data_IF_422960823898
#
_entry.id   IF_422960823898
#
_cell.length_a   1.000
_cell.length_b   1.000
_cell.length_c   1.000
_cell.angle_alpha   90.00
_cell.angle_beta   90.00
_cell.angle_gamma   90.00
#
_symmetry.space_group_name_H-M   'P 1'
#
loop_
_entity.id
_entity.type
_entity.pdbx_description
1 polymer ?
#
# COMPACT_ATOMS: atom_id res chain seq x y z
N UNK A 1 -47.23 -53.53 -25.04
CA UNK A 1 -46.84 -52.63 -24.37
C UNK A 1 -45.13 -52.70 -23.65
N UNK A 2 -44.57 -52.81 -24.12
CA UNK A 2 -42.78 -52.80 -23.58
C UNK A 2 -42.84 -51.66 -22.50
N UNK A 3 -41.91 -52.30 -21.13
CA UNK A 3 -41.69 -51.29 -20.19
C UNK A 3 -40.17 -50.20 -20.90
N UNK A 4 -39.81 -49.40 -20.69
CA UNK A 4 -39.15 -48.26 -21.23
C UNK A 4 -37.65 -48.28 -20.81
N UNK A 5 -37.18 -48.72 -20.71
CA UNK A 5 -35.21 -48.79 -20.59
C UNK A 5 -35.08 -47.98 -19.55
N UNK A 6 -34.41 -47.85 -18.19
CA UNK A 6 -33.80 -47.14 -17.49
C UNK A 6 -32.94 -46.10 -17.98
N UNK A 7 -33.24 -44.81 -17.96
CA UNK A 7 -32.00 -43.54 -18.16
C UNK A 7 -30.71 -43.94 -17.26
N UNK A 8 -29.83 -43.62 -18.59
CA UNK A 8 -27.93 -43.75 -17.49
C UNK A 8 -28.02 -42.52 -16.66
N UNK A 9 -27.07 -43.03 -15.81
CA UNK A 9 -26.77 -41.83 -14.94
C UNK A 9 -26.61 -41.10 -14.98
N UNK A 10 -26.26 -39.78 -14.37
CA UNK A 10 -25.42 -38.12 -14.53
C UNK A 10 -24.29 -38.18 -14.13
N UNK A 11 -23.33 -37.54 -14.90
CA UNK A 11 -22.16 -37.33 -14.80
C UNK A 11 -21.78 -36.21 -13.30
N UNK A 12 -20.59 -36.90 -12.25
CA UNK A 12 -20.65 -35.83 -11.65
C UNK A 12 -20.07 -34.68 -11.75
N UNK A 13 -20.36 -33.86 -11.04
CA UNK A 13 -19.77 -31.78 -10.84
C UNK A 13 -19.07 -31.93 -11.11
N UNK A 14 -18.04 -31.22 -12.35
CA UNK A 14 -17.43 -30.87 -12.63
C UNK A 14 -16.71 -29.60 -11.21
N UNK A 15 -16.28 -29.75 -10.48
CA UNK A 15 -15.78 -28.66 -9.62
C UNK A 15 -13.92 -27.95 -9.87
N UNK A 16 -14.43 -27.12 -11.02
CA UNK A 16 -13.58 -26.89 -11.48
C UNK A 16 -13.34 -25.36 -10.95
N UNK A 17 -12.63 -25.17 -9.79
CA UNK A 17 -12.63 -23.78 -9.00
C UNK A 17 -12.23 -22.81 -10.21
N UNK A 18 -12.94 -21.53 -10.05
CA UNK A 18 -12.17 -20.88 -11.16
C UNK A 18 -10.64 -20.25 -10.26
N UNK A 19 -9.54 -20.85 -10.80
CA UNK A 19 -8.30 -20.26 -10.59
C UNK A 19 -8.70 -18.59 -10.63
N UNK A 20 -8.72 -17.63 -9.45
CA UNK A 20 -8.74 -16.65 -9.47
C UNK A 20 -7.66 -15.54 -10.69
N UNK A 21 -8.00 -14.42 -10.96
CA UNK A 21 -6.93 -14.20 -11.97
C UNK A 21 -5.30 -14.23 -11.08
N UNK A 22 -4.40 -14.50 -11.69
CA UNK A 22 -3.02 -14.50 -10.69
C UNK A 22 -2.65 -13.08 -11.06
N UNK A 23 -2.36 -12.29 -9.78
CA UNK A 23 -2.11 -10.96 -9.92
C UNK A 23 -0.52 -11.64 -10.65
N UNK A 24 -0.19 -10.31 -11.45
CA UNK A 24 0.99 -10.74 -11.85
C UNK A 24 1.80 -10.16 -10.79
N UNK A 25 3.00 -11.34 -10.01
CA UNK A 25 3.68 -11.69 -9.12
C UNK A 25 4.98 -10.86 -9.89
N UNK A 26 5.16 -9.19 -10.56
CA UNK A 26 5.96 -8.84 -11.00
C UNK A 26 5.82 -7.64 -9.62
N UNK A 27 6.93 -8.44 -8.78
CA UNK A 27 7.60 -7.62 -7.68
C UNK A 27 7.65 -5.66 -8.48
N UNK A 28 7.51 -4.94 -8.40
CA UNK A 28 8.13 -4.23 -8.78
C UNK A 28 9.03 -3.46 -8.81
N UNK A 29 10.21 -3.33 -9.56
CA UNK A 29 11.72 -3.15 -9.48
C UNK A 29 11.87 -2.04 -8.57
N UNK A 30 11.33 -1.52 -7.95
CA UNK A 30 11.19 -0.22 -7.16
C UNK A 30 9.92 -0.60 -5.93
N UNK A 31 10.45 -0.74 -4.43
CA UNK A 31 10.04 -0.49 -3.25
C UNK A 31 9.60 1.33 -2.90
N UNK A 32 8.78 1.63 -2.60
CA UNK A 32 8.76 2.70 -1.99
C UNK A 32 9.07 2.13 -0.62
N UNK A 33 9.91 2.99 0.63
CA UNK A 33 10.33 2.86 1.58
C UNK A 33 10.28 3.84 2.73
N UNK A 34 10.29 4.22 3.83
CA UNK A 34 10.23 5.38 4.95
C UNK A 34 11.91 5.04 4.91
N UNK A 35 12.50 6.35 4.65
CA UNK A 35 14.07 6.05 5.07
C UNK A 35 14.20 7.12 6.03
N UNK A 36 14.53 6.38 7.77
CA UNK A 36 14.09 6.88 8.46
C UNK A 36 16.14 6.96 8.97
N UNK A 37 16.96 8.32 9.50
CA UNK A 37 17.78 8.76 9.99
C UNK A 37 17.84 7.92 11.26
N UNK A 38 19.24 7.52 11.87
CA UNK A 38 19.58 7.39 13.09
C UNK A 38 19.77 8.57 13.56
N UNK A 39 18.95 8.56 14.94
CA UNK A 39 19.28 9.71 16.80
C UNK A 39 20.01 8.68 17.05
N UNK A 40 20.15 9.86 18.70
CA UNK A 40 20.45 9.14 20.01
C UNK A 40 19.86 8.07 20.26
N UNK A 41 18.46 8.08 20.03
CA UNK A 41 17.45 7.19 20.72
C UNK A 41 17.02 5.60 20.22
N UNK A 42 17.21 6.04 18.96
CA UNK A 42 17.05 5.09 17.43
C UNK A 42 16.60 5.59 16.20
N UNK A 43 15.90 5.06 15.40
CA UNK A 43 15.36 5.66 14.41
C UNK A 43 14.47 6.84 14.71
N UNK A 44 14.46 8.13 13.76
CA UNK A 44 13.80 9.09 13.74
C UNK A 44 12.24 8.33 13.25
N UNK A 45 11.06 9.85 13.79
CA UNK A 45 10.05 9.17 13.52
C UNK A 45 9.42 9.89 11.68
N UNK A 46 10.54 10.91 11.73
CA UNK A 46 10.04 11.60 10.25
C UNK A 46 11.81 11.66 9.59
N UNK A 47 11.38 11.36 8.09
CA UNK A 47 12.15 11.61 6.86
C UNK A 47 11.41 11.20 5.80
N UNK A 48 12.30 11.42 4.30
CA UNK A 48 12.25 10.93 3.31
C UNK A 48 11.33 9.77 2.56
N UNK A 49 10.60 10.43 1.61
CA UNK A 49 10.10 9.12 0.57
C UNK A 49 11.07 8.55 -0.07
N UNK A 50 11.54 7.43 -0.02
CA UNK A 50 12.62 7.15 -1.10
C UNK A 50 11.72 5.55 -1.92
N UNK A 51 12.73 5.39 -3.19
CA UNK A 51 12.07 4.30 -3.88
C UNK A 51 13.47 3.60 -3.96
N UNK A 52 13.51 2.64 -3.38
CA UNK A 52 14.81 1.37 -3.39
C UNK A 52 14.46 -0.14 -4.38
N UNK A 53 15.73 0.18 -5.27
CA UNK A 53 15.20 -0.91 -5.83
C UNK A 53 16.17 -2.36 -4.97
N UNK A 54 15.79 -3.63 -4.69
CA UNK A 54 16.22 -4.36 -4.15
C UNK A 54 16.27 -4.01 -2.47
N UNK A 55 17.26 -4.25 -1.66
CA UNK A 55 17.01 -3.88 -0.50
C UNK A 55 17.86 -3.06 0.22
N UNK A 56 17.33 -2.38 1.20
CA UNK A 56 17.48 -1.24 1.51
C UNK A 56 19.13 -1.21 2.72
N UNK A 57 20.27 -0.83 2.75
CA UNK A 57 20.94 -0.95 3.98
C UNK A 57 21.15 0.05 4.78
N UNK A 58 19.69 0.65 4.91
CA UNK A 58 19.72 1.82 6.28
C UNK A 58 18.70 0.69 7.01
N UNK A 59 19.43 0.09 8.39
CA UNK A 59 18.48 0.00 9.50
C UNK A 59 17.42 0.40 10.05
N UNK A 60 17.06 1.75 9.72
CA UNK A 60 15.89 2.74 9.80
C UNK A 60 15.53 2.94 8.18
N UNK A 61 14.68 1.72 7.80
CA UNK A 61 14.77 1.92 6.59
C UNK A 61 13.23 0.94 6.87
N UNK A 62 12.26 1.16 6.75
CA UNK A 62 10.67 0.76 7.28
C UNK A 62 10.01 0.76 5.62
N UNK A 63 9.89 -0.78 5.07
CA UNK A 63 8.68 -0.80 3.89
C UNK A 63 7.36 -0.78 4.66
N UNK A 64 6.90 -0.84 5.80
CA UNK A 64 5.73 -0.76 6.33
C UNK A 64 5.36 0.34 6.76
N UNK A 65 4.29 0.57 6.64
CA UNK A 65 3.94 2.10 7.82
C UNK A 65 3.17 2.99 6.36
N UNK A 66 2.97 3.03 5.32
CA UNK A 66 2.20 3.25 4.57
C UNK A 66 0.71 2.45 4.89
N UNK A 67 -0.09 3.02 4.19
CA UNK A 67 -1.36 2.97 5.02
C UNK A 67 -2.63 3.39 4.03
N UNK A 68 -3.43 3.05 3.01
CA UNK A 68 -4.34 3.95 2.54
C UNK A 68 -6.09 4.00 3.20
N UNK A 69 -6.57 4.93 3.32
CA UNK A 69 -7.26 5.26 3.73
C UNK A 69 -8.46 5.88 2.91
N UNK A 70 -9.45 4.98 2.44
CA UNK A 70 -10.31 5.20 2.10
C UNK A 70 -11.39 6.31 2.38
N UNK A 71 -11.76 7.48 1.75
CA UNK A 71 -12.82 7.87 1.98
C UNK A 71 -14.04 7.54 2.69
N UNK A 72 -14.01 7.76 3.69
CA UNK A 72 -15.74 7.78 4.67
C UNK A 72 -16.68 7.73 4.49
N UNK A 73 -16.94 8.87 3.46
CA UNK A 73 -18.12 9.15 2.88
C UNK A 73 -18.95 8.79 1.25
N UNK A 74 -17.55 8.79 1.20
CA UNK A 74 -17.71 7.75 -0.44
C UNK A 74 -16.02 7.15 -0.98
N UNK A 75 -15.89 5.93 -0.76
CA UNK A 75 -14.99 4.52 -0.76
C UNK A 75 -14.57 5.00 -2.72
N UNK A 76 -15.49 5.42 -3.71
CA UNK A 76 -14.95 6.19 -4.96
C UNK A 76 -14.67 7.17 -5.22
N UNK A 77 -14.35 8.32 -4.29
CA UNK A 77 -13.47 9.50 -4.53
C UNK A 77 -11.97 9.60 -4.29
N UNK A 78 -11.48 8.12 -4.39
CA UNK A 78 -10.43 7.65 -3.96
C UNK A 78 -9.74 7.39 -2.71
N UNK A 79 -8.44 7.14 -2.49
CA UNK A 79 -8.03 7.24 -1.14
C UNK A 79 -6.96 7.98 -0.58
N UNK A 80 -6.83 8.25 0.43
CA UNK A 80 -5.72 9.02 1.24
C UNK A 80 -4.43 8.22 1.26
N UNK A 81 -3.83 8.86 1.14
CA UNK A 81 -2.55 7.87 1.91
C UNK A 81 -1.91 8.29 2.59
N UNK A 82 -1.54 7.81 4.29
CA UNK A 82 -1.31 8.23 5.62
C UNK A 82 -0.40 7.10 6.14
N UNK A 83 0.00 7.44 6.72
CA UNK A 83 0.98 6.94 7.78
C UNK A 83 1.21 6.48 8.55
N UNK A 84 1.25 5.29 8.99
CA UNK A 84 0.50 4.57 10.75
C UNK A 84 -1.06 5.12 10.86
N UNK A 85 -2.11 5.45 10.10
CA UNK A 85 -3.19 6.00 10.28
C UNK A 85 -3.18 7.02 11.09
N UNK A 86 -2.09 7.86 11.75
CA UNK A 86 -2.00 8.85 12.53
C UNK A 86 -0.85 10.12 11.80
N UNK A 87 0.19 9.69 11.08
CA UNK A 87 1.26 10.58 10.54
C UNK A 87 0.38 11.00 9.09
N UNK A 88 1.35 11.83 8.34
CA UNK A 88 0.91 12.85 7.53
C UNK A 88 2.28 12.92 6.58
N UNK A 89 1.83 13.39 5.28
CA UNK A 89 2.83 14.43 4.35
C UNK A 89 3.46 15.67 4.50
N UNK A 90 4.17 16.27 4.19
CA UNK A 90 4.74 17.61 4.45
C UNK A 90 5.33 17.89 3.19
N UNK A 91 5.30 19.30 2.64
CA UNK A 91 6.16 19.20 1.65
C UNK A 91 7.15 20.41 2.70
N UNK A 92 8.46 19.96 2.47
CA UNK A 92 10.05 20.93 2.77
C UNK A 92 10.44 21.88 2.08
N UNK A 93 10.81 23.15 2.34
CA UNK A 93 11.88 23.81 1.47
C UNK A 93 13.13 22.70 0.60
N UNK A 94 12.78 22.62 -0.26
CA UNK A 94 13.85 22.11 -1.59
C UNK A 94 13.04 21.07 -2.72
N UNK A 95 10.92 21.27 -2.30
CA UNK A 95 10.08 20.29 -3.04
C UNK A 95 10.22 18.49 -3.10
N UNK A 96 11.20 18.65 -1.78
CA UNK A 96 11.00 17.51 -0.99
C UNK A 96 10.01 17.40 -0.45
N UNK A 97 8.95 15.93 -0.50
CA UNK A 97 8.33 15.61 0.18
C UNK A 97 8.68 14.74 1.43
N UNK A 98 8.50 15.23 2.47
CA UNK A 98 8.64 14.37 4.05
C UNK A 98 7.01 14.01 4.38
N UNK A 99 7.48 12.50 5.16
CA UNK A 99 6.27 11.96 6.10
C UNK A 99 6.97 12.16 7.80
N UNK A 100 6.26 12.30 8.65
CA UNK A 100 5.78 12.45 9.70
C UNK A 100 4.85 11.25 10.64
N UNK A 101 5.52 10.72 11.43
CA UNK A 101 4.56 10.15 12.17
C UNK A 101 3.45 11.01 13.62
N UNK A 102 4.51 11.94 13.86
CA UNK A 102 3.66 13.45 14.37
C UNK A 102 4.08 14.25 13.94
N UNK A 103 3.12 15.61 13.89
CA UNK A 103 3.08 16.56 13.09
C UNK A 103 4.36 17.88 14.16
N UNK A 104 4.49 17.41 14.54
CA UNK A 104 5.10 18.54 15.91
C UNK A 104 7.04 17.79 15.72
N UNK A 105 7.27 16.77 15.21
CA UNK A 105 8.24 16.04 14.33
C UNK A 105 8.96 17.04 13.80
N UNK A 106 10.45 16.72 13.15
CA UNK A 106 10.89 16.86 12.36
C UNK A 106 10.68 16.37 11.18
N UNK A 107 11.09 17.55 9.99
CA UNK A 107 12.02 18.75 9.65
C UNK A 107 10.66 19.59 10.09
N UNK A 108 11.55 21.04 10.70
CA UNK A 108 10.86 22.01 10.66
C UNK A 108 10.72 22.98 9.47
N UNK A 109 9.63 23.77 9.28
CA UNK A 109 9.62 25.34 8.16
C UNK A 109 9.20 23.95 6.50
N UNK A 110 7.79 23.01 7.14
CA UNK A 110 7.43 22.21 5.96
C UNK A 110 5.34 22.40 6.21
N UNK A 111 4.59 22.18 5.31
CA UNK A 111 3.77 22.99 5.11
C UNK A 111 3.04 21.18 4.75
N UNK A 112 1.92 20.59 5.50
CA UNK A 112 1.52 19.66 5.40
C UNK A 112 0.68 19.35 3.94
N UNK A 113 0.49 18.22 3.59
CA UNK A 113 0.14 17.64 2.05
C UNK A 113 -0.62 16.33 2.14
N UNK A 114 -1.93 16.41 1.46
CA UNK A 114 -2.26 15.64 1.42
C UNK A 114 -2.31 14.72 0.16
N UNK A 115 -1.99 13.43 0.11
CA UNK A 115 -1.19 12.16 -1.10
C UNK A 115 -2.56 11.65 -1.48
N UNK A 116 -3.19 11.88 -2.82
CA UNK A 116 -4.59 10.76 -3.07
C UNK A 116 -4.54 10.03 -3.73
N UNK A 117 -5.00 8.35 -3.74
CA UNK A 117 -4.74 7.67 -5.20
C UNK A 117 -5.85 8.05 -6.51
N UNK A 118 -5.45 8.69 -7.31
CA UNK A 118 -5.96 8.51 -9.07
C UNK A 118 -6.55 7.17 -8.62
N UNK A 119 -8.19 7.04 -9.81
CA UNK A 119 -8.29 6.12 -10.08
C UNK A 119 -7.62 5.77 -11.54
N UNK A 120 -7.03 4.78 -11.57
CA UNK A 120 -6.40 4.05 -12.57
C UNK A 120 -7.82 3.82 -13.64
N UNK A 121 -7.87 4.24 -15.00
CA UNK A 121 -9.10 3.94 -16.10
C UNK A 121 -8.98 2.71 -16.87
#
# INVERSE_FOLDING_TARGET
MAPSPPLPPLPPPNSTSPKGPSSPTSSPPYRVHLSLSPSSTGCTTYGGLDFVQGTSTNKCASYSGFQIQSNTENSQLGAQLVVNFEGGFYVCSGNTVAYKVNPGDGPSGCTPVSLYTVPVI
#
